data_IF_471999012327
#
_entry.id   IF_471999012327
#
_cell.length_a   1.000
_cell.length_b   1.000
_cell.length_c   1.000
_cell.angle_alpha   90.00
_cell.angle_beta   90.00
_cell.angle_gamma   90.00
#
_symmetry.space_group_name_H-M   'P 1'
#
loop_
_entity.id
_entity.type
_entity.pdbx_description
1 polymer ?
#
# COMPACT_ATOMS: atom_id res chain seq x y z
N UNK A 1 -11.02 -8.69 2.17
CA UNK A 1 -9.77 -9.02 1.71
C UNK A 1 -8.82 -8.75 2.74
N UNK A 2 -7.64 -9.77 3.40
CA UNK A 2 -6.49 -9.69 3.60
C UNK A 2 -5.08 -9.50 2.50
N UNK A 3 -4.06 -8.54 2.43
CA UNK A 3 -3.13 -8.92 1.57
C UNK A 3 -2.24 -8.48 2.56
N UNK A 4 -1.05 -9.67 2.25
CA UNK A 4 0.43 -9.09 2.70
C UNK A 4 1.07 -8.09 1.25
N UNK A 5 1.92 -6.86 1.55
CA UNK A 5 2.53 -6.20 0.21
C UNK A 5 3.66 -5.62 0.96
N UNK A 6 4.58 -5.43 -0.28
CA UNK A 6 6.19 -5.06 0.49
C UNK A 6 5.80 -3.51 -0.47
N UNK A 7 6.20 -2.50 -0.05
CA UNK A 7 6.56 -1.01 0.05
C UNK A 7 7.56 -0.98 -0.69
N UNK A 8 8.02 -0.32 -2.10
CA UNK A 8 8.79 -0.08 -2.53
C UNK A 8 9.00 1.93 -3.06
N UNK A 9 10.22 1.99 -3.07
CA UNK A 9 10.11 3.75 -3.47
C UNK A 9 10.27 3.26 -5.36
N UNK A 10 9.60 3.76 -5.86
CA UNK A 10 9.84 4.40 -7.54
C UNK A 10 9.37 5.45 -7.63
N UNK A 11 9.47 5.60 -9.03
CA UNK A 11 9.17 6.80 -10.12
C UNK A 11 7.78 7.24 -9.97
N UNK A 12 6.71 6.31 -10.45
CA UNK A 12 5.60 6.14 -10.60
C UNK A 12 5.23 5.41 -9.55
N UNK A 13 3.45 4.97 -9.04
CA UNK A 13 2.45 4.84 -8.47
C UNK A 13 2.19 3.44 -9.20
N UNK A 14 2.57 1.83 -8.43
CA UNK A 14 2.42 0.80 -9.41
C UNK A 14 2.09 -0.03 -8.41
N UNK A 15 1.01 -0.89 -8.66
CA UNK A 15 0.48 -2.17 -7.92
C UNK A 15 0.90 -3.29 -8.85
N UNK A 16 1.58 -4.14 -8.48
CA UNK A 16 1.97 -5.76 -8.70
C UNK A 16 1.05 -6.59 -8.01
N UNK A 17 -0.05 -7.30 -8.40
CA UNK A 17 -0.91 -7.74 -7.57
C UNK A 17 -0.52 -9.91 -7.88
N UNK A 18 0.22 -10.21 -6.61
CA UNK A 18 0.97 -11.60 -6.41
C UNK A 18 0.08 -12.19 -5.45
N UNK A 19 1.20 -13.10 -4.90
CA UNK A 19 1.01 -13.71 -3.71
C UNK A 19 1.41 -13.10 -2.35
N UNK A 20 2.47 -11.89 -3.24
CA UNK A 20 2.78 -11.07 -1.95
C UNK A 20 2.40 -9.65 -3.17
N UNK A 21 1.79 -8.61 -2.45
CA UNK A 21 1.52 -7.43 -3.72
C UNK A 21 2.96 -6.38 -3.64
N UNK A 22 3.44 -5.82 -4.63
CA UNK A 22 4.54 -5.03 -4.90
C UNK A 22 3.92 -3.75 -5.04
N UNK A 23 3.85 -2.63 -4.00
CA UNK A 23 3.67 -1.76 -4.38
C UNK A 23 4.90 -0.70 -4.28
N UNK A 24 4.64 -0.01 -5.44
CA UNK A 24 5.30 1.49 -5.88
C UNK A 24 5.08 2.63 -4.97
N UNK A 25 5.55 2.80 -4.34
CA UNK A 25 4.95 4.54 -3.77
C UNK A 25 5.81 5.78 -4.57
N UNK A 26 5.96 6.47 -4.96
CA UNK A 26 6.46 8.26 -5.00
C UNK A 26 6.73 8.63 -3.97
N UNK A 27 6.23 8.71 -3.00
CA UNK A 27 6.27 9.42 -1.62
C UNK A 27 6.83 8.89 -0.82
N UNK A 28 7.64 9.54 0.17
CA UNK A 28 8.51 8.57 1.23
C UNK A 28 7.52 8.34 2.07
N UNK A 29 8.19 7.32 2.58
CA UNK A 29 7.68 6.92 4.25
C UNK A 29 8.16 8.00 5.42
N UNK A 30 8.34 8.85 5.55
CA UNK A 30 8.44 10.07 6.18
C UNK A 30 6.76 10.37 6.36
N UNK A 31 6.21 10.57 8.11
CA UNK A 31 5.36 11.27 8.18
C UNK A 31 3.95 10.54 7.35
N UNK A 32 4.12 9.31 6.95
CA UNK A 32 3.10 8.18 6.77
C UNK A 32 2.87 8.60 5.37
N UNK A 33 3.52 9.82 4.84
CA UNK A 33 2.83 9.96 3.20
C UNK A 33 3.04 8.57 2.10
N UNK A 34 3.72 7.75 1.97
CA UNK A 34 3.78 6.92 1.64
C UNK A 34 2.41 6.38 1.94
N UNK A 35 2.19 5.74 3.52
CA UNK A 35 0.85 5.30 3.63
C UNK A 35 -0.90 5.63 3.16
N UNK A 36 -0.27 7.07 2.82
CA UNK A 36 -1.59 7.92 2.34
C UNK A 36 -1.62 7.57 1.45
N UNK A 37 -0.80 7.89 0.03
CA UNK A 37 -0.60 7.31 -1.29
C UNK A 37 -0.98 6.50 -1.40
N UNK A 38 -0.83 5.30 -0.80
CA UNK A 38 -1.13 3.79 -1.12
C UNK A 38 -2.73 4.13 -1.19
N UNK A 39 -3.30 4.28 0.74
CA UNK A 39 -4.94 4.38 1.01
C UNK A 39 -5.58 4.88 -0.32
N UNK A 40 -4.96 6.38 -0.46
CA UNK A 40 -5.63 6.96 -1.61
C UNK A 40 -5.80 6.61 -3.16
N UNK A 41 -4.56 5.78 -3.38
CA UNK A 41 -5.36 5.01 -5.10
C UNK A 41 -5.63 4.00 -4.88
N UNK A 42 -5.41 3.19 -3.81
CA UNK A 42 -6.25 1.97 -3.76
C UNK A 42 -7.61 2.26 -3.74
N UNK A 43 -7.83 3.03 -2.82
CA UNK A 43 -9.31 3.52 -2.50
C UNK A 43 -9.90 4.17 -3.65
N UNK A 44 -9.22 3.76 -4.83
CA UNK A 44 -10.18 4.36 -6.35
C UNK A 44 -10.61 2.54 -6.68
N UNK A 45 -10.09 1.70 -6.40
CA UNK A 45 -10.43 0.53 -6.75
C UNK A 45 -11.14 -0.12 -5.75
N UNK A 46 -10.67 0.02 -4.20
CA UNK A 46 -11.29 -0.59 -3.27
C UNK A 46 -12.35 0.63 -2.43
N UNK A 47 -13.65 0.32 -2.12
CA UNK A 47 -14.18 1.25 -0.93
C UNK A 47 -13.56 1.75 0.47
N UNK A 48 -12.77 0.63 1.02
CA UNK A 48 -11.98 0.49 2.05
C UNK A 48 -11.06 0.17 1.97
N UNK A 49 -9.46 0.94 2.74
CA UNK A 49 -8.56 0.45 2.35
C UNK A 49 -7.97 0.23 3.85
N UNK A 50 -7.25 -0.62 4.65
CA UNK A 50 -6.45 0.09 5.97
C UNK A 50 -5.58 -1.16 5.94
N UNK A 51 -4.13 0.00 6.43
CA UNK A 51 -2.92 -0.93 6.93
C UNK A 51 -3.53 -1.70 8.71
N UNK A 52 -3.16 -2.71 8.45
CA UNK A 52 -3.01 -3.80 9.70
C UNK A 52 -1.80 -3.85 10.74
N UNK A 53 -1.02 -3.61 9.72
CA UNK A 53 0.56 -3.78 10.05
C UNK A 53 1.59 -3.04 9.08
N UNK A 54 2.72 -3.10 9.78
CA UNK A 54 3.86 -2.65 9.25
C UNK A 54 3.40 -0.87 9.02
N UNK A 55 2.67 -0.13 9.46
CA UNK A 55 2.78 0.72 9.35
C UNK A 55 4.46 1.71 8.99
N UNK A 56 4.99 1.13 9.90
CA UNK A 56 6.51 1.80 10.01
C UNK A 56 7.47 0.96 9.37
N UNK A 57 7.10 -0.08 8.69
CA UNK A 57 7.96 -1.12 7.76
C UNK A 57 7.67 -0.67 6.20
N UNK A 58 8.29 -1.72 5.50
CA UNK A 58 8.20 -1.69 4.34
C UNK A 58 7.33 -2.98 3.85
N UNK A 59 7.14 -3.99 4.83
CA UNK A 59 6.44 -5.52 4.67
C UNK A 59 5.40 -4.51 5.67
N UNK A 60 4.05 -4.50 4.65
CA UNK A 60 2.52 -4.50 5.13
C UNK A 60 1.57 -5.73 4.81
N UNK A 61 0.66 -5.35 6.14
CA UNK A 61 -0.44 -6.37 5.79
C UNK A 61 -1.58 -5.22 5.34
N UNK A 62 -2.50 -5.42 4.19
CA UNK A 62 -3.46 -4.15 4.28
C UNK A 62 -4.81 -4.83 4.18
N UNK A 63 -5.44 -4.48 4.70
CA UNK A 63 -6.93 -4.95 4.43
C UNK A 63 -7.70 -3.71 3.54
N UNK A 64 -8.55 -5.16 2.18
CA UNK A 64 -9.16 -4.43 1.49
C UNK A 64 -11.02 -5.03 1.42
N UNK A 65 -11.99 -4.06 1.69
CA UNK A 65 -12.95 -4.31 1.57
C UNK A 65 -13.70 -4.11 0.00
N UNK A 66 -14.46 -4.90 -0.64
CA UNK A 66 -14.69 -5.19 -1.93
C UNK A 66 -15.82 -4.19 -1.76
#
# INVERSE_FOLDING_TARGET
MIVNCIVKKGSAFRVEKGAVWTICVTEPAENNRANRQIIKELSREYPSVRILRGASSRKKTLELLP
#
